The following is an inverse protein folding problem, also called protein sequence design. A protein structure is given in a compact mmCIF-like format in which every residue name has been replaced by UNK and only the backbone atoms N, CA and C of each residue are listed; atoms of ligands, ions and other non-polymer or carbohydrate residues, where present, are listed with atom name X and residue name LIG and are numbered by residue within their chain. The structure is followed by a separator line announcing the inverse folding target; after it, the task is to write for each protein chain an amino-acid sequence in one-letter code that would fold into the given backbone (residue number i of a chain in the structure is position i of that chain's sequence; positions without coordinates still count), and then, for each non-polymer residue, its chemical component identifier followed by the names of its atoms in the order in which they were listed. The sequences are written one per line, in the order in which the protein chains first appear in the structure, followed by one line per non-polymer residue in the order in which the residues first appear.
data_IF_729405716943
#
_entry.id   IF_729405716943
#
_cell.length_a   1.000
_cell.length_b   1.000
_cell.length_c   1.000
_cell.angle_alpha   90.00
_cell.angle_beta   90.00
_cell.angle_gamma   90.00
#
_symmetry.space_group_name_H-M   'P 1'
#
loop_
_entity.id
_entity.type
_entity.pdbx_description
1 polymer ?
#
# COMPACT_ATOMS: atom_id res chain seq x y z
N UNK A 1 17.52 7.19 8.39
CA UNK A 1 17.05 5.82 7.70
C UNK A 1 16.54 6.06 6.48
N UNK A 2 16.02 4.82 5.89
CA UNK A 2 15.42 4.45 4.57
C UNK A 2 14.13 5.27 4.88
N UNK A 3 13.84 6.72 3.76
CA UNK A 3 12.36 6.75 3.87
C UNK A 3 11.49 5.45 3.46
N UNK A 4 10.98 4.59 3.97
CA UNK A 4 9.89 3.76 3.91
C UNK A 4 8.36 4.75 4.35
N UNK A 5 8.07 4.17 2.78
CA UNK A 5 6.43 4.91 2.59
C UNK A 5 5.62 3.65 2.93
N UNK A 6 3.87 3.78 3.51
CA UNK A 6 3.09 2.75 2.88
C UNK A 6 2.79 2.79 1.22
N UNK A 7 2.81 1.65 1.00
CA UNK A 7 2.34 0.83 -0.23
C UNK A 7 1.40 0.82 -0.33
N UNK A 8 0.15 1.03 0.42
CA UNK A 8 -1.56 0.63 0.00
C UNK A 8 -1.72 -0.96 0.01
N UNK A 9 -0.64 -1.99 0.20
CA UNK A 9 -0.93 -3.17 0.95
C UNK A 9 -1.58 -3.49 1.61
N UNK A 10 -2.93 -3.93 2.51
CA UNK A 10 -3.11 -4.26 3.98
C UNK A 10 -3.98 -6.09 3.61
N UNK A 11 -2.98 -6.73 4.81
CA UNK A 11 -3.20 -7.75 5.36
C UNK A 11 -4.61 -7.54 7.13
N UNK A 12 -6.12 -7.68 6.81
CA UNK A 12 -6.25 -7.87 7.95
C UNK A 12 -6.77 -8.94 8.36
N UNK A 13 -7.13 -9.13 10.04
CA UNK A 13 -7.66 -10.07 10.08
C UNK A 13 -9.64 -9.03 10.39
N UNK A 14 -10.45 -9.95 11.30
CA UNK A 14 -11.82 -9.23 11.59
C UNK A 14 -11.58 -7.68 12.57
N UNK A 15 -10.50 -7.99 13.53
CA UNK A 15 -10.65 -6.72 13.93
C UNK A 15 -10.24 -5.41 13.36
N UNK A 16 -10.59 -5.11 12.62
CA UNK A 16 -10.21 -4.24 11.80
C UNK A 16 -11.87 -3.43 11.63
N UNK A 17 -12.61 -3.99 11.39
CA UNK A 17 -13.60 -3.32 11.08
C UNK A 17 -14.31 -2.83 12.80
N UNK A 18 -13.82 -3.55 13.52
CA UNK A 18 -14.58 -2.40 14.93
C UNK A 18 -13.38 -1.24 14.93
N UNK A 19 -12.13 -1.75 14.61
CA UNK A 19 -11.40 0.12 14.28
C UNK A 19 -12.02 0.85 13.48
N UNK A 20 -12.15 0.55 12.04
CA UNK A 20 -13.00 1.77 11.45
C UNK A 20 -13.80 2.06 11.64
N UNK A 21 -14.58 1.20 12.68
CA UNK A 21 -16.16 2.41 13.54
C UNK A 21 -15.47 3.17 14.30
N UNK A 22 -14.49 3.02 14.70
CA UNK A 22 -13.72 4.29 15.42
C UNK A 22 -12.78 5.19 15.08
N UNK A 23 -12.61 5.01 13.53
CA UNK A 23 -12.20 6.49 12.91
C UNK A 23 -13.01 7.73 12.84
N UNK A 24 -12.57 8.63 13.10
CA UNK A 24 -12.98 9.81 12.64
C UNK A 24 -12.97 10.24 11.59
N UNK A 25 -13.73 11.41 10.69
CA UNK A 25 -13.33 12.07 9.50
C UNK A 25 -12.13 12.63 10.13
N UNK A 26 -10.93 13.09 8.73
CA UNK A 26 -10.08 13.76 8.56
C UNK A 26 -10.60 15.10 8.35
N UNK A 27 -9.88 16.15 8.81
CA UNK A 27 -10.22 17.54 8.16
C UNK A 27 -10.26 17.52 6.41
N UNK A 28 -10.45 16.38 5.69
CA UNK A 28 -10.85 16.04 3.97
C UNK A 28 -12.28 15.58 4.47
N UNK A 29 -13.23 15.16 5.21
CA UNK A 29 -14.07 14.65 5.86
C UNK A 29 -13.99 13.02 5.52
N UNK A 30 -12.47 12.63 5.69
CA UNK A 30 -12.52 10.77 5.00
C UNK A 30 -11.93 10.22 6.29
N UNK A 31 -12.71 9.30 6.41
CA UNK A 31 -12.02 8.31 6.50
C UNK A 31 -11.28 7.28 6.12
N UNK A 32 -9.77 7.71 7.05
CA UNK A 32 -8.64 7.42 6.70
C UNK A 32 -8.10 5.69 7.21
N UNK A 33 -8.21 4.81 5.75
CA UNK A 33 -7.36 3.59 6.41
C UNK A 33 -6.28 3.46 7.29
N UNK A 34 -5.66 4.24 7.25
CA UNK A 34 -4.40 4.66 8.15
C UNK A 34 -4.91 4.74 9.62
N UNK A 35 -5.72 5.71 9.63
CA UNK A 35 -6.53 5.78 11.08
C UNK A 35 -6.72 4.63 11.77
N UNK A 36 -7.92 3.45 10.87
CA UNK A 36 -7.83 2.06 11.25
C UNK A 36 -7.09 1.17 11.20
N UNK A 37 -5.80 1.76 11.06
CA UNK A 37 -4.65 0.83 11.50
C UNK A 37 -3.99 1.64 13.26
N UNK A 38 -4.50 2.39 12.85
CA UNK A 38 -3.23 3.22 14.17
C UNK A 38 -4.66 2.88 15.37
N UNK A 39 -5.68 2.65 15.13
CA UNK A 39 -6.56 2.38 16.47
C UNK A 39 -6.78 0.85 16.68
N UNK A 40 -5.97 0.20 15.97
CA UNK A 40 -5.96 -1.40 15.70
C UNK A 40 -4.26 -1.07 17.04
N UNK A 41 -3.53 -0.71 16.53
CA UNK A 41 -2.42 -0.46 17.42
C UNK A 41 -2.90 -0.51 19.09
N UNK A 42 -3.26 1.19 18.95
CA UNK A 42 -3.74 1.56 20.25
C UNK A 42 -5.21 0.61 20.91
N UNK A 43 -5.70 -0.40 20.38
CA UNK A 43 -5.99 -1.53 21.03
C UNK A 43 -5.18 -2.64 21.28
N UNK A 44 -4.18 -2.29 21.25
CA UNK A 44 -3.13 -4.11 21.20
C UNK A 44 -2.98 -4.79 20.28
N UNK A 45 -3.37 -4.37 19.07
CA UNK A 45 -3.52 -5.59 18.72
C UNK A 45 -2.15 -5.48 17.75
N UNK A 46 -1.57 -7.18 17.49
CA UNK A 46 0.01 -6.73 16.90
C UNK A 46 -0.42 -6.30 15.19
N UNK A 47 0.35 -5.18 14.61
CA UNK A 47 0.54 -5.16 13.68
C UNK A 47 2.25 -4.90 13.01
N UNK A 48 2.19 -5.67 12.17
CA UNK A 48 3.80 -5.50 11.30
C UNK A 48 3.98 -5.17 10.04
N UNK A 49 4.63 -4.50 9.66
CA UNK A 49 4.80 -3.62 8.39
C UNK A 49 5.77 -4.81 7.93
N UNK A 50 5.57 -5.06 6.30
CA UNK A 50 6.40 -6.36 5.52
C UNK A 50 7.08 -5.42 4.18
N UNK A 51 8.66 -5.09 4.53
CA UNK A 51 9.40 -4.57 3.31
C UNK A 51 8.35 -5.16 1.84
N UNK A 52 8.48 -4.79 1.09
CA UNK A 52 8.05 -5.00 -0.47
C UNK A 52 8.75 -5.65 -1.29
N UNK A 53 9.39 -6.56 -1.70
CA UNK A 53 10.38 -6.82 -2.15
C UNK A 53 9.61 -6.86 -3.96
N UNK A 54 10.56 -6.45 -4.84
CA UNK A 54 10.13 -6.28 -6.22
C UNK A 54 9.60 -4.98 -6.60
N UNK A 55 9.17 -4.90 -7.88
CA UNK A 55 8.66 -3.35 -8.32
C UNK A 55 7.60 -2.60 -8.04
N UNK A 56 7.03 -1.88 -7.28
CA UNK A 56 5.63 -1.02 -7.02
C UNK A 56 6.10 -0.06 -7.80
N UNK A 57 4.60 0.79 -7.98
CA UNK A 57 4.64 1.94 -8.40
C UNK A 57 3.10 2.46 -8.04
N UNK A 58 2.56 3.32 -7.42
CA UNK A 58 1.31 4.09 -7.38
C UNK A 58 1.11 5.11 -8.54
N UNK A 59 -0.36 4.03 -9.07
CA UNK A 59 -0.60 5.05 -10.57
C UNK A 59 -1.37 5.58 -10.32
N UNK A 60 -1.23 7.04 -10.21
CA UNK A 60 -2.54 7.39 -9.58
C UNK A 60 -2.75 9.12 -10.88
N UNK A 61 -1.35 9.12 -12.15
CA UNK A 61 -2.25 10.23 -12.79
C UNK A 61 -1.79 9.40 -14.46
N UNK A 62 -1.89 10.26 -15.12
CA UNK A 62 -2.16 9.40 -16.72
C UNK A 62 -0.37 9.50 -16.95
N UNK A 63 0.22 10.08 -16.22
CA UNK A 63 1.93 10.15 -16.75
C UNK A 63 2.33 8.87 -16.24
N UNK A 64 1.74 8.27 -15.53
CA UNK A 64 2.24 6.86 -14.62
C UNK A 64 2.48 5.85 -15.53
N UNK A 65 1.29 5.65 -16.49
CA UNK A 65 1.43 4.52 -17.65
C UNK A 65 1.98 4.37 -18.50
N UNK A 66 2.79 5.37 -18.80
CA UNK A 66 4.17 5.64 -19.67
C UNK A 66 5.56 4.28 -18.65
N UNK A 67 5.48 5.13 -17.71
CA UNK A 67 6.49 4.67 -16.92
C UNK A 67 6.11 2.79 -16.08
N UNK A 68 5.11 2.67 -15.95
CA UNK A 68 4.76 1.26 -16.30
C UNK A 68 4.86 0.68 -17.40
N UNK A 69 4.27 0.83 -18.54
CA UNK A 69 4.08 0.40 -20.01
C UNK A 69 5.89 0.02 -19.96
N UNK A 70 6.53 1.10 -20.27
CA UNK A 70 8.32 1.08 -20.17
C UNK A 70 8.55 -0.03 -19.31
N UNK A 71 8.24 -0.23 -18.09
CA UNK A 71 8.77 -1.58 -17.13
C UNK A 71 7.91 -2.42 -17.58
N UNK A 72 7.14 -2.44 -17.87
CA UNK A 72 6.90 -3.98 -18.26
C UNK A 72 7.41 -4.65 -19.57
N UNK A 73 7.75 -3.41 -20.79
CA UNK A 73 7.96 -3.96 -21.85
C UNK A 73 9.96 -4.55 -21.65
N UNK A 74 10.43 -3.64 -20.64
CA UNK A 74 11.57 -3.87 -19.91
C UNK A 74 11.74 -5.92 -19.09
N UNK A 75 10.78 -6.15 -18.74
CA UNK A 75 10.50 -7.44 -18.34
C UNK A 75 10.30 -8.76 -19.33
N UNK A 76 9.26 -8.06 -20.42
CA UNK A 76 9.15 -8.99 -21.20
C UNK A 76 10.12 -9.57 -22.05
N UNK A 77 11.49 -8.33 -21.89
CA UNK A 77 12.50 -8.79 -23.44
C UNK A 77 13.74 -9.07 -22.29
N UNK A 78 13.83 -9.31 -21.03
CA UNK A 78 14.77 -10.35 -20.02
C UNK A 78 13.95 -11.32 -20.45
N UNK A 79 12.80 -11.74 -20.41
CA UNK A 79 12.23 -13.45 -20.38
C UNK A 79 12.37 -13.74 -21.86
N UNK A 80 12.29 -13.41 -22.71
CA UNK A 80 12.17 -13.78 -24.26
C UNK A 80 14.13 -13.74 -24.36
N UNK A 81 15.02 -13.26 -23.81
CA UNK A 81 16.81 -13.63 -23.74
C UNK A 81 17.14 -14.48 -22.94
N UNK A 82 15.82 -14.94 -22.05
CA UNK A 82 16.45 -16.54 -21.42
C UNK A 82 15.76 -17.65 -21.43
N UNK A 83 15.60 -17.77 -22.85
CA UNK A 83 15.44 -19.17 -23.35
C UNK A 83 16.16 -19.56 -24.40
#
# INVERSE_FOLDING_TARGET
GPGLVNAGIYLFGREVFDAARRVRPSPRGEYELTDAVRELIRAGVEVKAVRLAGYWRDVARPEDLEEVEGYLRSQRNVKAQGL
#
